data_IF_968233358697
#
_entry.id   IF_968233358697
#
_cell.length_a   1.000
_cell.length_b   1.000
_cell.length_c   1.000
_cell.angle_alpha   90.00
_cell.angle_beta   90.00
_cell.angle_gamma   90.00
#
_symmetry.space_group_name_H-M   'P 1'
#
loop_
_entity.id
_entity.type
_entity.pdbx_description
1 polymer ?
#
# COMPACT_ATOMS: atom_id res chain seq x y z
N UNK A 1 -8.06 -24.78 0.90
CA UNK A 1 -9.10 -23.76 1.21
C UNK A 1 -9.35 -23.21 -0.40
N UNK A 2 -10.59 -22.66 -0.36
CA UNK A 2 -11.36 -22.16 -1.32
C UNK A 2 -10.33 -20.46 -1.63
N UNK A 3 -10.64 -20.99 -2.95
CA UNK A 3 -9.70 -20.14 -3.87
C UNK A 3 -10.00 -18.46 -3.39
N UNK A 4 -11.31 -18.03 -3.40
CA UNK A 4 -11.64 -16.74 -2.56
C UNK A 4 -11.24 -16.36 -1.22
N UNK A 5 -10.87 -16.91 -0.35
CA UNK A 5 -10.56 -16.75 1.19
C UNK A 5 -9.11 -16.41 1.08
N UNK A 6 -8.41 -17.42 -0.04
CA UNK A 6 -6.74 -16.57 -0.43
C UNK A 6 -7.01 -15.38 -0.65
N UNK A 7 -8.02 -14.98 -2.11
CA UNK A 7 -7.67 -13.92 -2.62
C UNK A 7 -8.17 -12.82 -1.50
N UNK A 8 -8.94 -12.64 -0.23
CA UNK A 8 -9.52 -11.73 0.49
C UNK A 8 -8.59 -11.42 1.49
N UNK A 9 -8.02 -12.70 1.80
CA UNK A 9 -7.07 -12.83 2.97
C UNK A 9 -5.64 -11.90 2.49
N UNK A 10 -5.34 -12.02 0.91
CA UNK A 10 -4.37 -11.29 0.20
C UNK A 10 -4.44 -9.56 -0.21
N UNK A 11 -5.77 -9.33 -0.32
CA UNK A 11 -6.00 -8.01 -0.19
C UNK A 11 -6.06 -7.09 0.94
N UNK A 12 -6.73 -8.09 2.50
CA UNK A 12 -7.10 -7.26 3.37
C UNK A 12 -5.14 -7.46 4.21
N UNK A 13 -4.30 -7.84 3.78
CA UNK A 13 -2.73 -8.11 3.79
C UNK A 13 -2.56 -6.69 3.25
N UNK A 14 -2.35 -6.75 1.82
CA UNK A 14 -1.44 -5.76 0.71
C UNK A 14 -2.31 -4.28 1.51
N UNK A 15 -3.83 -4.06 2.28
CA UNK A 15 -4.36 -3.21 2.58
C UNK A 15 -3.50 -2.66 4.03
N UNK A 16 -3.63 -3.49 5.28
CA UNK A 16 -2.46 -3.61 6.03
C UNK A 16 -1.31 -3.25 5.99
N UNK A 17 -0.73 -3.52 4.72
CA UNK A 17 0.97 -3.06 4.95
C UNK A 17 0.58 -1.65 4.17
N UNK A 18 -0.10 -1.43 3.44
CA UNK A 18 -0.11 0.37 2.62
C UNK A 18 -0.65 1.15 4.06
N UNK A 19 -1.35 0.71 4.93
CA UNK A 19 -1.53 1.73 5.80
C UNK A 19 -0.70 1.54 6.92
N UNK A 20 0.21 0.78 7.24
CA UNK A 20 1.66 0.79 7.94
C UNK A 20 2.62 1.56 7.01
N UNK A 21 2.75 1.96 5.44
CA UNK A 21 3.37 2.48 5.42
C UNK A 21 3.04 3.32 5.35
N UNK A 22 1.99 4.42 5.01
CA UNK A 22 1.61 5.72 5.16
C UNK A 22 1.55 6.28 6.12
N UNK A 23 1.30 5.65 7.84
CA UNK A 23 1.48 5.86 8.86
C UNK A 23 3.13 5.97 9.01
N UNK A 24 3.87 5.43 8.63
CA UNK A 24 5.44 5.52 8.33
C UNK A 24 5.86 6.86 7.99
N UNK A 25 5.65 6.94 6.56
CA UNK A 25 5.97 8.75 5.79
C UNK A 25 5.19 9.51 6.87
N UNK A 26 4.28 9.45 7.45
CA UNK A 26 3.15 10.30 7.95
C UNK A 26 4.36 10.47 8.89
N UNK A 27 4.74 9.82 9.59
CA UNK A 27 5.54 10.04 11.07
C UNK A 27 6.72 10.44 10.72
N UNK A 28 7.64 10.23 10.07
CA UNK A 28 8.43 10.86 9.09
C UNK A 28 8.48 11.88 8.72
N UNK A 29 7.71 12.03 8.36
CA UNK A 29 7.25 13.35 7.59
C UNK A 29 6.79 14.72 8.59
N UNK A 30 6.63 14.37 10.04
CA UNK A 30 6.05 15.00 11.26
C UNK A 30 7.73 15.00 11.83
N UNK A 31 8.35 13.68 12.20
CA UNK A 31 9.57 14.43 12.47
C UNK A 31 10.33 15.49 11.81
N UNK A 32 10.55 15.09 10.20
CA UNK A 32 11.31 16.29 9.47
C UNK A 32 10.63 17.71 9.43
N UNK A 33 9.65 17.88 10.55
CA UNK A 33 9.05 19.52 10.61
C UNK A 33 8.41 19.70 9.89
N UNK A 34 7.94 18.77 9.10
CA UNK A 34 6.65 19.18 7.51
C UNK A 34 5.60 19.31 8.65
N UNK A 35 4.69 20.43 7.62
CA UNK A 35 3.54 21.22 8.28
C UNK A 35 2.38 20.00 8.14
N UNK A 36 1.14 20.21 8.63
CA UNK A 36 0.07 19.31 8.91
C UNK A 36 -0.40 18.64 7.55
N UNK A 37 -0.57 19.34 6.60
CA UNK A 37 -0.85 19.20 5.25
C UNK A 37 0.20 18.39 4.45
N UNK A 38 1.20 18.97 4.09
CA UNK A 38 2.14 17.93 3.66
C UNK A 38 2.58 16.29 4.42
N UNK A 39 2.34 16.45 5.62
CA UNK A 39 2.75 15.07 6.25
C UNK A 39 1.91 13.98 5.70
N UNK A 40 0.35 14.38 5.68
CA UNK A 40 -1.12 13.89 5.09
C UNK A 40 -0.98 13.53 3.60
N UNK A 41 -0.25 14.77 2.86
CA UNK A 41 -0.04 14.11 0.77
C UNK A 41 0.95 13.31 0.93
N UNK A 42 2.13 13.04 1.88
CA UNK A 42 2.96 12.51 1.94
C UNK A 42 2.71 10.86 2.14
N UNK A 43 2.20 10.59 3.53
CA UNK A 43 1.15 9.68 3.79
C UNK A 43 0.19 9.07 2.83
N UNK A 44 -0.29 10.05 2.30
CA UNK A 44 -1.36 9.63 0.84
C UNK A 44 -0.76 8.98 -0.08
N UNK A 45 0.16 9.41 -0.47
CA UNK A 45 1.51 9.40 -1.64
C UNK A 45 1.86 7.97 -1.15
N UNK A 46 2.69 7.82 -0.10
CA UNK A 46 3.33 6.27 -0.30
C UNK A 46 1.97 4.98 0.21
N UNK A 47 1.08 5.45 0.50
CA UNK A 47 -0.08 4.69 0.24
C UNK A 47 -0.42 4.09 -1.16
N UNK A 48 -0.94 5.04 -2.07
CA UNK A 48 -0.77 5.14 -3.40
C UNK A 48 0.20 4.41 -3.88
N UNK A 49 1.39 4.50 -3.68
CA UNK A 49 2.64 3.67 -4.34
C UNK A 49 2.37 2.09 -3.91
N UNK A 50 2.25 2.05 -2.92
CA UNK A 50 1.75 0.35 -2.54
C UNK A 50 1.23 0.06 -3.63
N UNK A 51 -0.29 0.49 -3.89
CA UNK A 51 -1.59 -0.27 -3.91
C UNK A 51 -1.18 -0.06 -5.59
N UNK A 52 -0.72 0.96 -6.38
CA UNK A 52 -0.03 0.34 -7.24
C UNK A 52 0.96 -0.42 -7.44
N UNK A 53 1.91 -0.79 -6.89
CA UNK A 53 2.90 -1.61 -6.78
C UNK A 53 2.49 -3.36 -6.91
N UNK A 54 1.06 -3.20 -5.78
CA UNK A 54 0.60 -4.46 -5.84
C UNK A 54 -0.45 -4.84 -7.22
N UNK A 55 -0.89 -3.63 -8.05
CA UNK A 55 -1.68 -3.62 -9.03
C UNK A 55 -1.10 -4.32 -10.23
N UNK A 56 0.69 -3.43 -10.46
CA UNK A 56 1.62 -3.74 -10.93
C UNK A 56 2.09 -5.40 -10.99
N UNK A 57 2.20 -5.70 -9.93
CA UNK A 57 2.89 -7.37 -9.83
C UNK A 57 1.58 -8.40 -10.41
N UNK A 58 0.56 -8.35 -9.80
CA UNK A 58 -0.63 -9.02 -10.16
C UNK A 58 -1.06 -8.53 -11.68
N UNK A 59 -0.77 -7.49 -12.39
CA UNK A 59 -0.71 -7.61 -13.46
C UNK A 59 0.23 -8.64 -14.52
N UNK A 60 1.45 -8.45 -13.92
CA UNK A 60 2.50 -9.11 -14.01
C UNK A 60 2.76 -10.42 -14.38
N UNK A 61 2.29 -11.29 -13.22
CA UNK A 61 1.53 -12.42 -12.74
C UNK A 61 0.73 -12.98 -13.87
N UNK A 62 -0.53 -12.15 -13.98
CA UNK A 62 -1.51 -12.57 -14.98
C UNK A 62 -1.04 -12.75 -16.41
N UNK A 63 0.12 -11.68 -16.69
CA UNK A 63 0.48 -12.00 -18.27
C UNK A 63 1.68 -13.64 -18.07
N UNK A 64 1.71 -14.21 -16.57
CA UNK A 64 3.22 -15.63 -17.13
C UNK A 64 2.49 -16.54 -16.37
N UNK A 65 1.17 -16.20 -15.70
CA UNK A 65 0.50 -17.67 -15.69
C UNK A 65 -1.14 -17.54 -16.45
N UNK A 66 -1.12 -19.19 -17.20
CA UNK A 66 -1.72 -20.04 -17.72
C UNK A 66 -3.65 -19.24 -17.22
#
# INVERSE_FOLDING_TARGET
>A
MSGLSTILLTCALIIVVATLTAAGAGKLARLAGAAYPTAILRAAAAFAAVLTLAAAVTAALAAVLP
#
